data_IF_245251268321
#
_entry.id   IF_245251268321
#
_cell.length_a   1.000
_cell.length_b   1.000
_cell.length_c   1.000
_cell.angle_alpha   90.00
_cell.angle_beta   90.00
_cell.angle_gamma   90.00
#
_symmetry.space_group_name_H-M   'P 1'
#
loop_
_entity.id
_entity.type
_entity.pdbx_description
1 polymer ?
#
# COMPACT_ATOMS: atom_id res chain seq x y z
N UNK A 1 8.79 -4.85 -7.11
CA UNK A 1 7.56 -5.06 -6.16
C UNK A 1 7.70 -5.98 -5.70
N UNK A 2 8.07 -7.25 -5.32
CA UNK A 2 8.19 -8.07 -4.56
C UNK A 2 8.80 -7.34 -3.25
N UNK A 3 9.79 -7.38 -3.36
CA UNK A 3 11.25 -6.54 -2.56
C UNK A 3 10.54 -5.76 -1.64
N UNK A 4 9.59 -4.20 -2.33
CA UNK A 4 9.11 -3.66 -1.98
C UNK A 4 7.67 -3.47 -0.78
N UNK A 5 6.98 -4.67 -1.40
CA UNK A 5 5.88 -5.37 -0.69
C UNK A 5 6.43 -6.14 0.65
N UNK A 6 7.73 -6.69 0.84
CA UNK A 6 7.93 -6.80 1.91
C UNK A 6 8.93 -6.08 2.39
N UNK A 7 9.47 -5.02 2.22
CA UNK A 7 9.67 -3.83 3.10
C UNK A 7 8.82 -3.25 3.95
N UNK A 8 7.55 -2.89 3.27
CA UNK A 8 6.51 -2.74 3.76
C UNK A 8 6.12 -2.95 4.96
N UNK A 9 5.79 -4.45 4.79
CA UNK A 9 5.25 -5.14 5.48
C UNK A 9 6.55 -5.30 6.79
N UNK A 10 7.74 -5.78 6.62
CA UNK A 10 8.45 -5.52 7.49
C UNK A 10 8.86 -4.32 8.30
N UNK A 11 8.58 -3.51 7.39
CA UNK A 11 8.55 -1.67 8.09
C UNK A 11 7.27 -1.76 9.10
N UNK A 12 5.88 -2.11 8.90
CA UNK A 12 5.14 -2.11 9.47
C UNK A 12 5.01 -2.64 10.99
N UNK A 13 5.78 -3.65 10.66
CA UNK A 13 5.83 -4.51 12.50
C UNK A 13 7.06 -4.25 13.20
N UNK A 14 8.19 -4.10 12.38
CA UNK A 14 9.35 -3.41 13.30
C UNK A 14 9.16 -1.98 13.70
N UNK A 15 9.72 -1.96 14.84
CA UNK A 15 9.88 -0.56 15.59
C UNK A 15 10.04 0.63 14.84
N UNK A 16 8.62 1.56 15.15
CA UNK A 16 9.07 2.84 14.77
C UNK A 16 9.65 3.58 15.53
N UNK A 17 9.15 4.17 16.88
CA UNK A 17 9.70 4.32 17.69
C UNK A 17 10.52 3.64 18.63
N UNK A 18 11.30 4.39 18.47
CA UNK A 18 12.61 3.71 19.25
C UNK A 18 12.53 4.26 20.38
N UNK A 19 13.12 3.54 21.71
CA UNK A 19 13.10 3.67 22.90
C UNK A 19 14.06 3.71 23.55
N UNK A 20 15.27 3.70 24.57
CA UNK A 20 16.02 3.44 25.37
C UNK A 20 15.65 1.64 26.14
N UNK A 21 14.77 1.44 26.54
CA UNK A 21 13.67 1.09 27.14
C UNK A 21 12.85 -0.02 25.95
N UNK A 22 13.36 -1.27 25.81
CA UNK A 22 12.68 -2.07 24.66
C UNK A 22 11.07 -2.26 24.75
N UNK A 23 10.95 -2.24 26.15
CA UNK A 23 9.20 -2.33 26.00
C UNK A 23 8.35 -0.88 25.77
N UNK A 24 9.49 -0.35 25.42
CA UNK A 24 8.38 1.07 24.88
C UNK A 24 8.84 1.21 23.47
N UNK A 25 9.32 0.69 22.73
CA UNK A 25 9.60 0.76 21.38
C UNK A 25 7.90 0.20 20.85
N UNK A 26 7.56 0.63 19.72
CA UNK A 26 6.53 0.94 19.38
C UNK A 26 6.48 0.90 17.71
N UNK A 27 6.02 -0.22 17.03
CA UNK A 27 5.90 -0.77 15.47
C UNK A 27 4.70 0.27 14.88
N UNK A 28 4.26 0.21 13.72
CA UNK A 28 3.11 1.14 13.05
C UNK A 28 1.64 0.50 13.41
N UNK A 29 1.81 -0.85 13.75
CA UNK A 29 0.46 -1.51 14.07
C UNK A 29 -0.14 -0.80 15.36
N UNK A 30 1.19 -0.97 16.42
CA UNK A 30 1.25 -0.76 17.73
C UNK A 30 0.84 0.52 18.01
N UNK A 31 1.32 1.69 16.79
CA UNK A 31 0.69 3.32 16.84
C UNK A 31 -0.66 3.45 16.40
N UNK A 32 -0.96 2.12 15.13
CA UNK A 32 -2.41 2.83 14.73
C UNK A 32 -3.40 2.42 16.13
N UNK A 33 -3.37 1.54 17.37
CA UNK A 33 -4.28 1.47 18.39
C UNK A 33 -4.33 2.60 19.56
N UNK A 34 -2.41 2.40 19.64
CA UNK A 34 -2.13 3.46 20.91
C UNK A 34 -2.45 4.89 20.54
N UNK A 35 -2.40 5.39 19.51
CA UNK A 35 -2.79 6.76 19.13
C UNK A 35 -4.09 7.13 19.32
N UNK A 36 -5.16 6.28 19.55
CA UNK A 36 -6.41 6.48 19.70
C UNK A 36 -6.44 6.94 21.23
N UNK A 37 -5.77 6.89 22.43
CA UNK A 37 -5.92 6.80 23.53
C UNK A 37 -4.42 8.01 24.18
N UNK A 38 -3.85 8.28 23.52
CA UNK A 38 -3.21 9.14 23.29
C UNK A 38 -3.40 10.69 23.80
N UNK A 39 -3.54 11.53 24.73
CA UNK A 39 -3.77 12.65 24.75
C UNK A 39 -3.08 13.81 23.53
N UNK A 40 -3.71 14.37 23.20
CA UNK A 40 -3.07 15.33 22.01
C UNK A 40 -2.43 14.43 20.66
N UNK A 41 -2.16 13.53 20.71
CA UNK A 41 -2.06 12.78 19.15
C UNK A 41 -3.53 13.06 18.28
N UNK A 42 -4.77 13.47 18.61
CA UNK A 42 -5.41 13.75 17.73
C UNK A 42 -5.78 14.35 16.89
N UNK A 43 -3.99 14.94 15.75
CA UNK A 43 -3.89 15.79 15.01
C UNK A 43 -4.13 14.47 13.50
N UNK A 44 -3.45 13.95 13.83
CA UNK A 44 -3.54 12.27 12.83
C UNK A 44 -4.14 11.38 13.44
N UNK A 45 -4.60 10.75 12.27
CA UNK A 45 -6.20 9.75 12.23
C UNK A 45 -5.00 8.28 12.35
N UNK A 46 -5.30 7.70 13.67
CA UNK A 46 -4.97 6.44 14.01
C UNK A 46 -4.67 5.36 12.70
N UNK A 47 -5.66 5.33 12.29
CA UNK A 47 -5.72 4.38 10.91
C UNK A 47 -4.65 4.38 9.72
N UNK A 48 -4.07 5.67 9.93
CA UNK A 48 -2.83 5.73 8.57
C UNK A 48 -1.36 5.18 9.24
N UNK A 49 -1.33 5.21 10.16
CA UNK A 49 -0.28 4.04 10.85
C UNK A 49 -0.65 2.58 9.98
N UNK A 50 -1.93 2.29 9.76
CA UNK A 50 -2.19 0.65 8.84
C UNK A 50 -1.84 1.10 7.19
N UNK A 51 -1.81 2.25 6.66
CA UNK A 51 -1.28 2.36 5.49
C UNK A 51 -0.41 1.16 5.00
N UNK A 52 1.07 1.12 4.61
CA UNK A 52 1.87 0.16 4.75
C UNK A 52 1.37 -1.09 4.88
N UNK A 53 0.79 -1.76 5.88
CA UNK A 53 -0.22 -3.15 5.53
C UNK A 53 -1.08 -2.90 4.74
N UNK A 54 -1.92 -2.16 4.58
CA UNK A 54 -2.92 -2.10 3.11
C UNK A 54 -2.13 -1.93 1.74
N UNK A 55 -1.34 -1.37 1.42
CA UNK A 55 -0.39 -1.19 0.97
C UNK A 55 0.09 -2.34 0.47
N UNK A 56 0.70 -2.99 1.28
CA UNK A 56 1.50 -4.25 1.24
C UNK A 56 0.27 -5.45 0.57
N UNK A 57 -0.80 -5.51 1.06
CA UNK A 57 -1.72 -6.84 0.71
C UNK A 57 -2.46 -6.24 -0.74
N UNK A 58 -2.73 -5.26 -0.95
CA UNK A 58 -3.17 -4.57 -2.55
C UNK A 58 -1.72 -4.95 -3.65
N UNK A 59 -0.71 -5.11 -2.74
CA UNK A 59 0.57 -5.30 -3.80
C UNK A 59 0.75 -6.95 -3.86
N UNK A 60 0.18 -7.65 -2.89
CA UNK A 60 0.54 -9.21 -2.86
C UNK A 60 -0.55 -9.22 -4.01
N UNK A 61 -1.85 -8.95 -4.39
CA UNK A 61 -3.10 -9.21 -5.01
C UNK A 61 -2.48 -8.96 -6.81
N UNK A 62 -1.77 -7.89 -6.46
CA UNK A 62 -1.69 -7.48 -7.77
C UNK A 62 -0.05 -8.42 -8.33
N UNK A 63 1.08 -9.08 -7.15
CA UNK A 63 1.65 -10.41 -7.77
C UNK A 63 1.33 -11.25 -8.14
N UNK A 64 0.42 -11.22 -7.22
CA UNK A 64 -0.58 -12.80 -7.24
C UNK A 64 -1.33 -13.03 -8.75
N UNK A 65 -1.80 -12.08 -9.42
CA UNK A 65 -2.50 -11.85 -10.59
C UNK A 65 -3.64 -13.15 -10.12
N UNK A 66 -3.81 -14.16 -10.93
CA UNK A 66 -5.46 -15.30 -10.83
C UNK A 66 -5.00 -16.50 -9.99
N UNK A 67 -3.95 -16.63 -8.76
CA UNK A 67 -3.20 -17.48 -8.10
C UNK A 67 -4.25 -17.20 -6.75
N UNK A 68 -5.19 -18.39 -6.80
CA UNK A 68 -5.96 -18.74 -5.47
C UNK A 68 -4.90 -17.73 -4.21
N UNK A 69 -3.99 -18.44 -3.82
CA UNK A 69 -3.14 -18.44 -2.85
C UNK A 69 -2.72 -17.06 -2.62
N UNK A 70 -2.49 -16.27 -3.87
CA UNK A 70 -2.00 -14.86 -3.60
C UNK A 70 -3.43 -13.93 -3.08
N UNK A 71 -4.28 -14.01 -3.46
CA UNK A 71 -5.33 -13.77 -2.54
C UNK A 71 -6.10 -14.30 -1.10
N UNK A 72 -5.80 -15.00 -1.05
CA UNK A 72 -5.60 -15.81 -0.03
C UNK A 72 -4.28 -14.69 1.20
N UNK A 73 -3.35 -14.93 0.89
CA UNK A 73 -2.54 -14.33 1.54
C UNK A 73 -2.76 -12.65 1.32
N UNK A 74 -3.19 -11.53 0.29
CA UNK A 74 -3.54 -10.65 0.56
C UNK A 74 -4.99 -10.41 1.30
N UNK A 75 -5.62 -11.26 1.61
CA UNK A 75 -6.56 -11.37 2.66
C UNK A 75 -6.03 -11.24 4.13
N UNK A 76 -5.36 -12.22 3.96
CA UNK A 76 -4.73 -12.37 5.40
C UNK A 76 -4.05 -11.51 6.03
N UNK A 77 -3.13 -10.73 4.97
CA UNK A 77 -2.46 -9.22 5.58
C UNK A 77 -3.84 -8.45 5.81
N UNK A 78 -4.46 -8.33 5.00
CA UNK A 78 -5.32 -7.40 4.87
C UNK A 78 -6.18 -7.33 6.51
N UNK A 79 -6.30 -8.56 6.71
CA UNK A 79 -7.30 -8.89 7.85
C UNK A 79 -6.71 -8.74 9.21
N UNK A 80 -5.31 -8.39 9.15
CA UNK A 80 -4.88 -7.79 10.31
C UNK A 80 -4.60 -6.51 10.27
N UNK A 81 -5.15 -5.49 9.46
CA UNK A 81 -5.88 -4.21 9.95
C UNK A 81 -7.25 -4.12 10.14
N UNK A 82 -7.58 -5.21 10.83
CA UNK A 82 -9.03 -5.33 11.36
C UNK A 82 -8.42 -4.98 13.15
N UNK A 83 -9.97 -4.54 13.78
CA UNK A 83 -10.15 -3.95 14.86
C UNK A 83 -10.00 -5.38 16.00
N UNK A 84 -8.78 -5.63 16.71
CA UNK A 84 -9.05 -6.57 17.78
C UNK A 84 -10.24 -7.22 18.64
N UNK A 85 -10.16 -8.22 18.56
CA UNK A 85 -11.22 -9.05 19.27
C UNK A 85 -11.18 -8.30 21.07
N UNK A 86 -12.52 -7.89 21.52
CA UNK A 86 -13.55 -8.05 21.40
C UNK A 86 -14.38 -7.13 20.17
N UNK A 87 -13.85 -6.21 19.83
CA UNK A 87 -14.13 -4.76 19.31
C UNK A 87 -14.15 -5.01 17.58
N UNK A 88 -13.64 -5.84 17.21
CA UNK A 88 -14.00 -6.61 15.71
C UNK A 88 -15.92 -6.97 15.30
N UNK A 89 -16.27 -7.10 16.29
CA UNK A 89 -17.83 -7.66 16.45
C UNK A 89 -18.46 -6.40 16.28
N UNK A 90 -18.40 -5.25 17.07
CA UNK A 90 -19.12 -4.25 17.47
C UNK A 90 -18.25 -2.93 16.76
N UNK A 91 -17.06 -2.90 15.96
CA UNK A 91 -16.20 -1.85 15.57
C UNK A 91 -17.61 -0.61 14.54
N UNK A 92 -18.27 -1.53 13.47
CA UNK A 92 -19.03 -0.63 12.69
C UNK A 92 -20.17 0.10 13.42
N UNK A 93 -20.64 0.23 14.93
CA UNK A 93 -20.71 1.09 15.82
C UNK A 93 -19.95 1.65 16.82
N UNK A 94 -18.37 1.60 16.44
CA UNK A 94 -17.49 2.09 17.49
C UNK A 94 -17.07 3.64 16.48
N UNK A 95 -17.13 4.42 16.73
CA UNK A 95 -16.28 6.00 15.91
C UNK A 95 -15.10 5.40 16.26
N UNK A 96 -14.21 5.21 16.73
CA UNK A 96 -12.75 4.87 17.29
C UNK A 96 -12.28 3.86 16.36
N UNK A 97 -13.05 2.81 15.86
CA UNK A 97 -12.85 1.73 15.19
C UNK A 97 -13.42 1.88 13.87
N UNK A 98 -14.70 2.75 13.47
CA UNK A 98 -15.51 2.42 12.29
C UNK A 98 -15.00 2.65 10.89
N UNK A 99 -13.77 3.51 10.89
CA UNK A 99 -13.09 3.74 10.08
C UNK A 99 -12.08 2.87 9.96
N UNK A 100 -11.50 2.31 9.94
CA UNK A 100 -10.51 1.21 10.18
C UNK A 100 -11.18 -0.22 9.73
N UNK A 101 -12.23 -0.25 10.18
CA UNK A 101 -13.28 -1.67 10.13
C UNK A 101 -13.36 -1.89 8.26
N UNK A 102 -14.36 0.03 8.07
CA UNK A 102 -14.60 0.18 6.59
C UNK A 102 -13.39 -0.09 5.86
N UNK A 103 -12.82 0.63 6.32
CA UNK A 103 -11.51 0.69 5.37
C UNK A 103 -10.87 -0.77 4.53
N UNK A 104 -10.44 -1.14 6.21
CA UNK A 104 -9.95 -2.76 5.96
C UNK A 104 -11.00 -3.47 4.70
N UNK A 105 -12.33 -3.68 4.94
CA UNK A 105 -13.18 -4.28 4.10
C UNK A 105 -12.62 -3.85 2.49
N UNK A 106 -12.63 -2.27 2.60
CA UNK A 106 -12.70 -1.64 0.88
C UNK A 106 -11.32 -2.39 0.48
N UNK A 107 -10.26 -2.37 1.86
CA UNK A 107 -8.82 -3.06 0.93
C UNK A 107 -9.30 -4.95 0.71
N UNK A 108 -9.71 -5.31 1.28
CA UNK A 108 -10.61 -6.47 0.71
C UNK A 108 -11.20 -6.66 -0.20
N UNK A 109 -12.30 -6.55 -0.33
CA UNK A 109 -13.07 -6.26 -2.05
C UNK A 109 -12.04 -5.60 -3.00
N UNK A 110 -11.27 -4.73 -2.67
CA UNK A 110 -10.05 -4.38 -4.21
C UNK A 110 -9.38 -5.29 -4.23
N UNK A 111 -8.75 -6.11 -3.35
CA UNK A 111 -8.05 -7.40 -3.39
C UNK A 111 -8.44 -8.03 -4.44
N UNK A 112 -9.73 -8.55 -3.87
CA UNK A 112 -10.76 -9.10 -4.74
C UNK A 112 -10.91 -8.69 -6.43
N UNK A 113 -11.27 -7.65 -6.53
CA UNK A 113 -11.17 -6.93 -7.53
C UNK A 113 -10.22 -7.25 -8.60
N UNK A 114 -9.05 -6.93 -8.00
CA UNK A 114 -7.23 -6.99 -8.35
C UNK A 114 -7.42 -8.24 -8.44
N UNK A 115 -7.47 -9.23 -7.89
CA UNK A 115 -7.65 -10.67 -8.29
C UNK A 115 -8.37 -11.17 -9.77
N UNK A 116 -9.92 -10.41 -9.67
CA UNK A 116 -10.73 -10.20 -10.93
C UNK A 116 -10.22 -10.34 -12.48
N UNK A 117 -10.09 -8.89 -11.86
CA UNK A 117 -9.57 -8.39 -13.30
C UNK A 117 -7.69 -9.28 -14.19
N UNK A 118 -6.97 -9.64 -12.95
CA UNK A 118 -5.76 -10.48 -13.11
C UNK A 118 -4.81 -9.58 -14.60
N UNK A 119 -4.81 -10.47 -15.52
CA UNK A 119 -3.37 -9.76 -16.45
C UNK A 119 -4.32 -8.93 -17.40
N UNK A 120 -5.71 -8.53 -17.55
CA UNK A 120 -6.23 -8.04 -18.48
C UNK A 120 -6.75 -5.96 -17.81
N UNK A 121 -5.70 -6.37 -16.86
CA UNK A 121 -5.78 -4.95 -16.19
C UNK A 121 -5.09 -4.00 -17.21
N UNK A 122 -5.60 -2.49 -17.39
CA UNK A 122 -4.88 -2.19 -18.06
C UNK A 122 -3.53 -1.47 -17.32
N UNK A 123 -2.77 -1.78 -18.29
CA UNK A 123 -1.21 -0.82 -18.03
C UNK A 123 -1.49 0.35 -16.98
N UNK A 124 -1.96 1.65 -17.44
CA UNK A 124 -2.15 2.57 -16.50
C UNK A 124 -2.84 2.26 -15.33
N UNK A 125 -3.57 1.39 -15.37
CA UNK A 125 -4.65 1.39 -14.23
C UNK A 125 -3.61 0.64 -13.21
N UNK A 126 -2.57 -0.48 -13.39
CA UNK A 126 -1.87 -0.98 -12.79
C UNK A 126 -0.76 0.24 -12.38
N UNK A 127 -0.40 0.88 -12.99
CA UNK A 127 0.79 1.99 -12.66
C UNK A 127 -0.13 2.94 -11.56
N UNK A 128 -0.96 3.42 -11.74
CA UNK A 128 -2.19 3.92 -10.94
C UNK A 128 -1.89 3.15 -9.49
N UNK A 129 -2.32 2.05 -10.04
CA UNK A 129 -2.35 1.53 -7.94
C UNK A 129 -1.25 1.16 -7.34
N UNK A 130 0.15 0.46 -8.27
CA UNK A 130 1.44 0.75 -7.61
C UNK A 130 1.92 2.18 -7.15
N UNK A 131 1.62 3.38 -8.12
CA UNK A 131 1.72 4.53 -7.32
C UNK A 131 0.57 4.86 -6.54
N UNK A 132 -0.30 4.40 -6.05
CA UNK A 132 -1.01 4.47 -4.69
C UNK A 132 -1.02 3.78 -3.83
N UNK A 133 -0.28 2.85 -4.09
CA UNK A 133 0.79 2.03 -2.65
C UNK A 133 2.03 2.56 -2.73
N UNK A 134 2.62 3.52 -3.20
CA UNK A 134 3.80 4.07 -2.94
C UNK A 134 3.19 5.32 -1.87
N UNK A 135 2.52 6.28 -2.66
CA UNK A 135 1.78 7.55 -1.57
C UNK A 135 1.16 7.12 -0.25
N UNK A 136 0.26 6.48 -0.42
CA UNK A 136 -0.60 6.07 0.88
C UNK A 136 0.58 5.92 2.04
N UNK A 137 1.53 4.76 1.72
CA UNK A 137 2.72 4.92 3.05
C UNK A 137 3.60 5.94 3.51
N UNK A 138 3.82 6.86 2.47
CA UNK A 138 4.26 7.97 2.68
C UNK A 138 3.68 8.70 3.87
N UNK A 139 2.80 8.69 3.82
CA UNK A 139 1.51 9.29 4.90
C UNK A 139 1.59 9.27 6.31
N UNK A 140 2.13 7.94 6.79
CA UNK A 140 2.48 7.86 7.87
C UNK A 140 3.58 7.72 8.43
N UNK A 141 4.79 8.20 7.30
CA UNK A 141 5.76 8.88 7.70
C UNK A 141 6.01 10.59 7.82
N UNK A 142 5.17 11.02 7.21
CA UNK A 142 5.46 12.40 7.92
C UNK A 142 4.89 12.27 9.08
N UNK A 143 3.45 11.59 9.40
CA UNK A 143 2.41 11.52 10.92
C UNK A 143 3.58 11.27 12.16
N UNK A 144 4.09 10.44 11.61
CA UNK A 144 4.87 10.18 12.53
C UNK A 144 5.71 11.27 13.46
N UNK A 145 5.92 12.36 12.76
CA UNK A 145 6.69 13.50 13.82
C UNK A 145 5.35 14.22 14.05
N UNK A 146 4.18 14.40 13.93
CA UNK A 146 3.51 15.16 14.30
C UNK A 146 2.73 13.99 15.75
N UNK A 147 2.78 12.67 15.59
CA UNK A 147 2.58 11.92 17.33
C UNK A 147 3.75 11.84 17.62
N UNK A 148 4.94 11.65 17.15
CA UNK A 148 6.07 11.55 18.25
C UNK A 148 6.12 12.53 19.18
N UNK A 149 6.12 14.28 19.44
CA UNK A 149 5.98 14.63 20.99
C UNK A 149 4.72 13.98 21.98
N UNK A 150 4.00 13.51 21.29
CA UNK A 150 2.39 13.36 21.90
C UNK A 150 3.31 11.98 23.12
N UNK A 151 3.93 10.95 22.19
CA UNK A 151 4.38 9.88 22.58
C UNK A 151 5.73 10.14 23.59
N UNK A 152 6.83 11.03 23.20
CA UNK A 152 7.55 11.28 24.12
C UNK A 152 7.46 12.14 25.50
N UNK A 153 5.98 12.81 25.55
CA UNK A 153 5.06 13.21 26.38
C UNK A 153 4.99 12.25 27.55
N UNK A 154 4.29 11.15 26.80
CA UNK A 154 3.89 9.87 27.76
C UNK A 154 5.03 9.35 28.31
N UNK A 155 5.60 9.10 27.21
CA UNK A 155 7.13 8.53 27.97
C UNK A 155 8.25 8.92 28.98
N UNK A 156 7.45 10.36 29.09
CA UNK A 156 8.82 11.29 29.77
C UNK A 156 9.73 11.01 29.33
N UNK A 157 10.17 10.65 28.15
CA UNK A 157 11.55 10.63 27.40
C UNK A 157 11.69 10.40 26.23
N UNK A 158 12.25 10.75 25.23
CA UNK A 158 13.25 11.51 24.46
C UNK A 158 13.08 9.84 23.16
N UNK A 159 11.76 9.95 21.90
CA UNK A 159 11.86 8.65 21.08
C UNK A 159 12.77 9.15 19.83
N UNK A 160 13.32 8.16 19.37
CA UNK A 160 13.82 7.48 18.70
C UNK A 160 13.15 6.92 17.07
N UNK A 161 14.11 7.64 15.50
CA UNK A 161 13.16 6.69 14.54
C UNK A 161 13.83 5.24 14.88
N UNK A 162 12.79 4.59 14.69
CA UNK A 162 12.98 2.94 14.72
C UNK A 162 13.14 2.44 13.06
N UNK A 163 13.66 1.35 13.13
CA UNK A 163 14.49 0.50 11.61
C UNK A 163 12.80 0.06 11.02
N UNK A 164 11.45 0.30 11.41
CA UNK A 164 10.26 -0.02 10.74
C UNK A 164 9.87 1.40 9.70
N UNK A 165 10.21 2.46 10.37
CA UNK A 165 10.06 3.71 9.41
C UNK A 165 10.91 3.68 8.39
N UNK A 166 12.28 3.58 8.73
CA UNK A 166 13.03 3.38 7.45
C UNK A 166 13.28 2.49 6.73
N UNK A 167 12.63 1.50 7.02
CA UNK A 167 11.99 -0.18 5.85
C UNK A 167 10.95 0.41 4.96
N UNK A 168 10.18 1.19 5.66
CA UNK A 168 8.41 1.77 4.99
C UNK A 168 9.01 3.16 4.08
N UNK A 169 10.31 3.51 4.30
CA UNK A 169 10.78 4.99 3.39
C UNK A 169 11.51 4.15 2.19
N UNK A 170 12.24 2.94 2.34
CA UNK A 170 12.84 2.07 1.22
C UNK A 170 11.91 1.38 0.55
N UNK A 171 10.73 1.11 0.88
CA UNK A 171 9.57 0.64 0.43
C UNK A 171 8.61 1.33 -0.43
N UNK A 172 8.43 2.59 0.18
CA UNK A 172 7.76 3.47 -0.98
C UNK A 172 9.04 3.90 -2.23
N UNK A 173 10.47 4.26 -1.44
CA UNK A 173 11.14 4.86 -2.65
C UNK A 173 11.29 3.73 -3.97
N UNK A 174 11.40 2.20 -3.49
CA UNK A 174 11.20 1.43 -4.60
C UNK A 174 9.97 1.23 -5.29
N UNK A 175 9.03 1.30 -5.05
CA UNK A 175 7.64 1.37 -5.36
C UNK A 175 7.92 2.73 -6.53
N UNK A 176 8.21 4.01 -6.07
CA UNK A 176 8.59 5.16 -6.88
C UNK A 176 9.42 4.87 -7.93
N UNK A 177 10.87 5.01 -7.70
CA UNK A 177 11.70 4.19 -8.43
C UNK A 177 10.81 3.30 -9.71
N UNK A 178 9.80 2.06 -9.64
CA UNK A 178 9.47 1.35 -10.00
C UNK A 178 8.56 2.00 -11.13
N UNK A 179 7.29 2.65 -10.34
CA UNK A 179 6.85 3.65 -11.30
C UNK A 179 7.36 4.50 -12.48
N UNK A 180 7.99 5.40 -12.01
CA UNK A 180 9.08 6.25 -12.78
C UNK A 180 9.56 5.05 -14.12
N UNK A 181 10.34 4.42 -13.80
CA UNK A 181 11.08 3.39 -14.79
C UNK A 181 9.68 3.03 -15.54
N UNK A 182 8.94 2.45 -15.09
CA UNK A 182 7.84 2.29 -15.97
C UNK A 182 7.24 3.55 -17.03
N UNK A 183 6.52 4.18 -16.43
CA UNK A 183 6.28 5.74 -17.28
C UNK A 183 6.98 5.75 -18.40
N UNK A 184 8.33 6.16 -17.89
CA UNK A 184 9.79 6.10 -19.19
C UNK A 184 9.85 5.20 -20.04
N UNK A 185 9.96 4.01 -20.19
CA UNK A 185 9.45 2.84 -20.63
C UNK A 185 7.84 2.96 -21.70
N UNK A 186 7.09 3.71 -21.14
CA UNK A 186 5.93 3.65 -22.02
C UNK A 186 5.89 4.91 -22.87
N UNK A 187 6.39 5.92 -22.28
CA UNK A 187 6.43 7.53 -23.67
C UNK A 187 8.09 6.99 -24.40
N UNK A 188 9.07 6.33 -24.08
CA UNK A 188 10.07 5.88 -25.20
C UNK A 188 9.49 4.57 -26.39
N UNK A 189 8.17 4.18 -26.02
CA UNK A 189 7.25 3.71 -27.13
C UNK A 189 6.78 4.53 -28.31
N UNK A 190 7.43 4.65 -29.35
CA UNK A 190 6.67 5.41 -30.31
C UNK A 190 5.75 4.66 -30.70
N UNK A 191 4.69 5.18 -31.60
CA UNK A 191 3.60 5.08 -31.99
C UNK A 191 3.56 4.29 -33.15
N UNK A 192 3.96 2.96 -32.89
CA UNK A 192 4.21 2.05 -34.12
C UNK A 192 2.31 1.62 -34.52
N UNK A 193 1.45 2.28 -33.96
CA UNK A 193 -0.29 2.08 -34.56
C UNK A 193 -0.16 2.84 -35.62
N UNK A 194 0.59 3.56 -36.13
CA UNK A 194 -0.09 4.40 -37.97
C UNK A 194 0.72 4.04 -38.93
N UNK A 195 1.94 2.92 -39.13
CA UNK A 195 2.00 2.51 -40.11
C UNK A 195 1.54 0.74 -40.40
N UNK A 196 0.43 0.81 -40.43
CA UNK A 196 -0.32 -0.01 -41.58
C UNK A 196 -0.72 0.55 -42.98
N UNK A 197 0.20 0.90 -43.48
CA UNK A 197 -0.09 1.22 -44.96
C UNK A 197 -1.06 0.12 -45.37
N UNK A 198 -2.15 0.42 -46.25
CA UNK A 198 -3.05 -0.73 -47.19
C UNK A 198 -1.92 -1.11 -47.74
N UNK A 199 -1.97 -2.69 -47.53
CA UNK A 199 -0.93 -3.47 -48.55
C UNK A 199 -2.09 -3.49 -49.70
N UNK A 200 -1.08 -2.77 -50.81
CA UNK A 200 -1.80 -3.17 -51.82
C UNK A 200 -2.48 -4.34 -52.47
N UNK A 201 -3.60 -4.53 -52.24
CA UNK A 201 -3.92 -6.26 -52.83
C UNK A 201 -4.33 -6.04 -53.98
N UNK A 202 -3.57 -4.85 -55.03
CA UNK A 202 -4.02 -4.89 -56.32
C UNK A 202 -2.91 -5.89 -56.99
N UNK A 203 -3.43 -7.12 -56.70
CA UNK A 203 -2.52 -8.06 -57.71
C UNK A 203 -1.77 -7.82 -59.24
N UNK A 204 -1.01 -7.79 -59.79
CA UNK A 204 -0.81 -7.31 -61.03
C UNK A 204 -1.28 -7.93 -62.31
N UNK A 205 -2.56 -8.95 -62.25
CA UNK A 205 -3.17 -10.01 -63.25
C UNK A 205 -4.76 -9.87 -62.81
N UNK A 206 -5.50 -8.18 -63.46
CA UNK A 206 -6.38 -8.01 -63.64
C UNK A 206 -6.58 -8.51 -65.43
N UNK A 207 -7.26 -9.40 -65.90
CA UNK A 207 -7.24 -9.19 -67.70
C UNK A 207 -8.66 -8.01 -67.82
N UNK A 208 -7.41 -7.79 -68.80
CA UNK A 208 -7.71 -6.08 -69.60
C UNK A 208 -8.87 -6.95 -70.53
N UNK A 209 -10.31 -6.52 -70.78
CA UNK A 209 -11.40 -6.59 -71.54
C UNK A 209 -10.42 -6.74 -73.36
#
# INVERSE_FOLDING_TARGET
VAIATLALLAGHFSPWAAHVTAALTRSAHELSIMTNFTPGAGVFWNEWFLLPLWSAALLIALLAGKRWLGLGLSWLVASLGLPAYPHLLTAYAHPEYRLQFFVTLGVIGAAAGLFATGHTLHTLLRLGVLFACALAPAVPLVGYFMVKPAIEALYQGTVGIGLGWWLTLAGVGTLLFQVLKSWRVMRALPDQRVSTSPVNLLGPDAPRP
#
